data_IF_409021515313
#
_entry.id   IF_409021515313
#
_cell.length_a   1.000
_cell.length_b   1.000
_cell.length_c   1.000
_cell.angle_alpha   90.00
_cell.angle_beta   90.00
_cell.angle_gamma   90.00
#
_symmetry.space_group_name_H-M   'P 1'
#
loop_
_entity.id
_entity.type
_entity.pdbx_description
1 polymer ?
#
# COMPACT_ATOMS: atom_id res chain seq x y z
N UNK A 1 6.84 11.55 -6.95
CA UNK A 1 8.34 10.55 -7.23
C UNK A 1 7.82 9.33 -6.73
N UNK A 2 8.58 8.03 -7.19
CA UNK A 2 8.44 6.98 -6.23
C UNK A 2 8.62 6.52 -4.42
N UNK A 3 9.91 7.09 -4.09
CA UNK A 3 9.91 7.63 -2.91
C UNK A 3 8.76 8.03 -2.08
N UNK A 4 8.25 9.29 -2.50
CA UNK A 4 6.81 10.04 -1.85
C UNK A 4 5.71 9.16 -2.13
N UNK A 5 5.44 8.01 -3.36
CA UNK A 5 4.55 7.54 -3.30
C UNK A 5 4.63 6.66 -2.27
N UNK A 6 5.50 5.61 -1.92
CA UNK A 6 5.98 4.55 -0.92
C UNK A 6 5.80 4.80 0.59
N UNK A 7 6.16 6.04 0.97
CA UNK A 7 6.18 6.57 2.11
C UNK A 7 4.67 7.14 2.54
N UNK A 8 3.77 7.81 1.14
CA UNK A 8 2.39 7.92 1.52
C UNK A 8 1.13 7.03 1.56
N UNK A 9 1.83 5.29 0.93
CA UNK A 9 1.17 4.58 1.23
C UNK A 9 1.80 3.69 2.27
N UNK A 10 2.54 3.64 2.64
CA UNK A 10 3.22 3.33 4.07
C UNK A 10 2.28 3.95 5.32
N UNK A 11 2.52 5.07 5.10
CA UNK A 11 1.87 5.91 6.27
C UNK A 11 0.05 5.44 6.35
N UNK A 12 -0.20 5.67 5.27
CA UNK A 12 -2.08 5.33 5.16
C UNK A 12 -2.29 3.99 5.72
N UNK A 13 -1.16 3.02 5.54
CA UNK A 13 -1.44 1.93 5.48
C UNK A 13 -1.34 1.62 7.52
N UNK A 14 -0.21 2.17 7.93
CA UNK A 14 -0.11 1.96 9.14
C UNK A 14 -1.33 2.35 10.53
N UNK A 15 -1.56 3.99 9.56
CA UNK A 15 -3.01 4.89 9.90
C UNK A 15 -4.20 3.95 10.36
N UNK A 16 -4.43 2.99 9.41
CA UNK A 16 -5.88 2.39 8.73
C UNK A 16 -5.27 0.90 9.91
N UNK A 17 -4.43 0.33 10.41
CA UNK A 17 -3.86 -0.47 11.31
C UNK A 17 -4.07 -0.32 12.25
N UNK A 18 -3.08 1.16 12.98
CA UNK A 18 -3.51 1.51 14.84
C UNK A 18 -4.88 2.07 14.62
N UNK A 19 -5.72 2.39 13.69
CA UNK A 19 -6.98 2.67 13.64
C UNK A 19 -7.78 1.00 14.02
N UNK A 20 -7.38 0.09 13.56
CA UNK A 20 -8.53 -1.34 14.16
C UNK A 20 -7.57 -1.57 15.26
N UNK A 21 -6.53 -1.38 15.49
CA UNK A 21 -6.04 -1.73 17.04
C UNK A 21 -6.31 -1.18 17.84
N UNK A 22 -7.21 -0.07 17.81
CA UNK A 22 -7.55 0.68 18.92
C UNK A 22 -9.30 0.23 18.99
N UNK A 23 -9.79 -0.14 17.85
CA UNK A 23 -11.30 -0.33 17.68
C UNK A 23 -11.40 -2.11 18.51
N UNK A 24 -10.45 -2.70 17.82
CA UNK A 24 -10.49 -4.68 18.20
C UNK A 24 -9.80 -4.72 19.71
N UNK A 25 -10.46 -5.88 20.19
CA UNK A 25 -10.70 -6.63 21.30
C UNK A 25 -9.61 -7.45 21.33
N UNK A 26 -9.67 -8.33 20.68
CA UNK A 26 -9.14 -9.59 20.03
C UNK A 26 -7.60 -9.42 19.89
N UNK A 27 -6.83 -10.64 20.54
CA UNK A 27 -5.68 -10.89 20.77
C UNK A 27 -4.95 -11.14 19.51
N UNK A 28 -5.66 -12.03 18.90
CA UNK A 28 -5.28 -12.95 17.85
C UNK A 28 -4.93 -11.79 16.44
N UNK A 29 -6.03 -10.37 16.57
CA UNK A 29 -6.10 -9.79 15.48
C UNK A 29 -5.06 -8.62 15.87
N UNK A 30 -4.97 -8.24 16.95
CA UNK A 30 -3.52 -7.42 17.15
C UNK A 30 -2.23 -8.10 16.73
N UNK A 31 -1.87 -8.97 16.82
CA UNK A 31 -0.99 -9.83 16.86
C UNK A 31 -1.11 -9.78 15.07
N UNK A 32 -2.13 -10.57 13.79
CA UNK A 32 -2.07 -10.27 12.99
C UNK A 32 -2.22 -8.80 12.35
N UNK A 33 -2.45 -7.91 12.77
CA UNK A 33 -2.29 -6.43 12.57
C UNK A 33 -0.69 -6.00 12.76
N UNK A 34 0.09 -6.34 14.01
CA UNK A 34 1.29 -5.87 13.64
C UNK A 34 2.25 -6.61 13.07
N UNK A 35 2.20 -7.93 12.57
CA UNK A 35 2.59 -8.52 11.36
C UNK A 35 2.76 -7.77 9.98
N UNK A 36 1.08 -7.51 9.77
CA UNK A 36 0.71 -6.80 8.31
C UNK A 36 1.67 -5.62 8.44
N UNK A 37 1.92 -4.91 9.67
CA UNK A 37 2.66 -3.64 9.66
C UNK A 37 4.19 -3.88 9.39
N UNK A 38 4.80 -4.48 10.23
CA UNK A 38 5.75 -5.02 9.90
C UNK A 38 6.51 -5.29 8.62
N UNK A 39 5.79 -6.40 7.85
CA UNK A 39 5.86 -6.97 6.23
C UNK A 39 5.64 -5.35 5.62
N UNK A 40 4.80 -4.43 5.85
CA UNK A 40 4.63 -3.35 5.42
C UNK A 40 5.69 -1.95 5.25
N UNK A 41 6.42 -2.34 6.44
CA UNK A 41 7.97 -1.45 6.65
C UNK A 41 8.87 -2.09 6.08
N UNK A 42 9.03 -3.48 5.53
CA UNK A 42 9.81 -3.97 5.27
C UNK A 42 9.88 -3.66 4.30
N UNK A 43 9.04 -3.65 2.99
CA UNK A 43 9.30 -4.07 1.67
C UNK A 43 9.23 -2.62 1.43
N UNK A 44 8.54 -1.23 2.08
CA UNK A 44 8.86 -0.28 2.08
C UNK A 44 10.33 0.08 1.74
N UNK A 45 10.89 0.14 3.04
CA UNK A 45 12.60 0.06 3.22
C UNK A 45 13.03 -0.54 2.26
N UNK A 46 12.99 -1.85 1.80
CA UNK A 46 13.51 -2.10 0.89
C UNK A 46 13.51 -1.37 -1.22
N UNK A 47 12.56 -0.81 -0.74
CA UNK A 47 11.92 0.06 -2.20
C UNK A 47 12.97 1.44 -1.98
N UNK A 48 12.96 1.88 -0.38
CA UNK A 48 13.38 3.35 -0.50
C UNK A 48 15.06 2.98 -0.30
N UNK A 49 15.61 2.04 0.23
CA UNK A 49 17.31 2.00 0.26
C UNK A 49 18.05 1.15 -0.91
N UNK A 50 16.98 0.25 -1.23
CA UNK A 50 17.32 -0.60 -2.37
C UNK A 50 18.57 -0.26 -3.95
N UNK A 51 18.76 0.58 -3.79
CA UNK A 51 19.82 1.57 -4.62
C UNK A 51 20.89 1.55 -4.07
N UNK A 52 21.02 1.11 -2.37
CA UNK A 52 22.49 1.22 -1.68
C UNK A 52 22.87 -0.29 -1.67
N UNK A 53 21.59 -1.66 -1.98
CA UNK A 53 21.65 -2.77 -1.60
C UNK A 53 21.99 -3.61 -2.83
N UNK A 54 21.58 -3.39 -4.11
CA UNK A 54 21.12 -4.04 -5.30
C UNK A 54 22.57 -4.48 -5.91
N UNK A 55 23.14 -3.81 -6.23
CA UNK A 55 24.53 -3.52 -6.51
C UNK A 55 25.96 -4.03 -6.01
N UNK A 56 26.71 -4.71 -6.02
CA UNK A 56 27.81 -5.05 -5.38
C UNK A 56 29.00 -4.66 -6.26
N UNK A 57 29.98 -3.65 -6.60
CA UNK A 57 29.70 -2.45 -5.54
C UNK A 57 28.98 -1.26 -6.60
N UNK A 58 28.30 -0.45 -5.60
CA UNK A 58 27.06 0.21 -5.31
C UNK A 58 27.27 0.94 -6.70
N UNK A 59 28.63 1.97 -6.59
CA UNK A 59 28.91 2.58 -8.01
C UNK A 59 28.37 2.06 -9.39
N UNK A 60 27.98 0.64 -9.35
CA UNK A 60 27.56 -0.09 -10.91
C UNK A 60 25.77 0.32 -11.08
N UNK A 61 25.27 0.69 -10.04
CA UNK A 61 23.81 1.15 -9.84
C UNK A 61 23.46 2.39 -10.82
N UNK A 62 24.62 3.47 -10.82
CA UNK A 62 24.91 4.83 -11.62
C UNK A 62 25.62 4.62 -12.47
N UNK A 63 26.47 3.73 -12.43
CA UNK A 63 27.87 4.18 -13.71
C UNK A 63 27.61 2.59 -14.45
N UNK A 64 27.18 1.91 -15.43
CA UNK A 64 26.89 1.14 -16.31
C UNK A 64 27.77 0.16 -16.67
N UNK A 65 29.02 0.80 -16.79
CA UNK A 65 29.86 0.63 -17.04
C UNK A 65 31.02 -0.23 -15.91
N UNK A 66 30.95 -0.03 -14.83
CA UNK A 66 31.60 -0.32 -13.51
C UNK A 66 31.35 -1.83 -13.63
N UNK A 67 32.15 -2.85 -13.69
CA UNK A 67 32.28 -4.23 -13.65
C UNK A 67 31.66 -5.03 -12.16
N UNK A 68 30.95 -5.75 -12.16
CA UNK A 68 30.37 -6.06 -10.82
C UNK A 68 28.79 -6.79 -10.95
N UNK A 69 28.37 -7.22 -9.82
CA UNK A 69 26.83 -7.85 -10.01
C UNK A 69 25.92 -7.57 -9.69
N UNK A 70 25.13 -7.42 -9.97
CA UNK A 70 23.45 -6.29 -9.74
C UNK A 70 22.61 -7.19 -9.03
N UNK A 71 21.64 -7.47 -8.40
CA UNK A 71 20.11 -8.55 -7.98
C UNK A 71 19.14 -7.64 -9.24
N UNK A 72 18.71 -8.70 -9.63
CA UNK A 72 17.69 -8.23 -10.65
C UNK A 72 16.53 -7.21 -10.60
N UNK A 73 16.79 -6.51 -11.04
CA UNK A 73 15.92 -5.09 -10.43
C UNK A 73 14.56 -5.50 -10.52
N UNK A 74 14.62 -5.74 -12.06
CA UNK A 74 12.73 -6.08 -12.23
C UNK A 74 12.28 -7.27 -11.48
N UNK A 75 12.97 -8.05 -11.04
CA UNK A 75 12.52 -8.82 -10.12
C UNK A 75 12.18 -8.57 -8.82
N UNK A 76 12.80 -7.73 -8.13
CA UNK A 76 12.60 -7.00 -6.86
C UNK A 76 11.68 -6.02 -6.67
N UNK A 77 11.48 -5.38 -8.16
CA UNK A 77 10.73 -4.38 -8.18
C UNK A 77 9.05 -5.28 -8.45
N UNK A 78 9.04 -6.25 -9.03
CA UNK A 78 8.00 -7.19 -9.15
C UNK A 78 7.48 -7.97 -7.83
N UNK A 79 8.58 -8.43 -7.12
CA UNK A 79 8.03 -8.61 -5.56
C UNK A 79 7.49 -7.77 -4.63
N UNK A 80 7.96 -6.62 -4.73
CA UNK A 80 7.45 -5.09 -4.01
C UNK A 80 6.22 -4.87 -4.30
N UNK A 81 5.58 -4.93 -5.55
CA UNK A 81 4.69 -4.67 -6.32
C UNK A 81 3.48 -5.41 -5.76
N UNK A 82 3.77 -7.26 -6.07
CA UNK A 82 3.19 -8.11 -5.29
C UNK A 82 2.80 -8.02 -3.57
N UNK A 83 3.80 -7.65 -2.86
CA UNK A 83 3.68 -7.53 -1.19
C UNK A 83 2.69 -6.22 -1.44
N UNK A 84 3.13 -4.94 -1.68
CA UNK A 84 2.06 -3.86 -2.00
C UNK A 84 0.53 -4.37 -1.95
N UNK A 85 0.21 -4.94 -3.24
CA UNK A 85 -0.87 -5.46 -3.11
C UNK A 85 -1.51 -6.53 -2.39
N UNK A 86 -0.96 -7.54 -2.04
CA UNK A 86 -0.83 -8.82 -1.11
C UNK A 86 -1.30 -8.07 0.43
N UNK A 87 -0.84 -6.78 0.66
CA UNK A 87 -1.09 -6.30 2.33
C UNK A 87 -2.51 -5.61 2.02
N UNK A 88 -2.79 -4.98 0.61
CA UNK A 88 -3.92 -4.00 0.40
C UNK A 88 -5.11 -4.99 0.65
N UNK A 89 -5.18 -6.30 0.00
CA UNK A 89 -5.99 -7.17 0.37
C UNK A 89 -6.23 -7.92 1.81
N UNK A 90 -5.09 -8.16 2.15
CA UNK A 90 -5.01 -8.22 3.88
C UNK A 90 -5.65 -6.93 4.74
N UNK A 91 -5.20 -6.25 3.94
CA UNK A 91 -6.00 -4.82 4.88
C UNK A 91 -7.86 -5.05 4.79
N UNK A 92 -8.46 -5.37 3.23
CA UNK A 92 -9.81 -5.33 3.46
C UNK A 92 -9.74 -7.04 4.08
N UNK A 93 -9.31 -7.93 4.01
CA UNK A 93 -10.25 -9.19 4.71
C UNK A 93 -9.87 -8.95 6.13
N UNK A 94 -9.06 -8.12 6.93
CA UNK A 94 -9.01 -7.62 8.53
C UNK A 94 -9.94 -7.52 9.15
N UNK A 95 -11.10 -6.46 8.56
CA UNK A 95 -12.27 -5.89 9.17
C UNK A 95 -13.31 -6.77 9.28
N UNK A 96 -13.55 -7.40 7.92
CA UNK A 96 -14.40 -8.64 7.75
C UNK A 96 -14.70 -9.64 8.39
N UNK A 97 -13.55 -9.95 9.11
CA UNK A 97 -12.80 -11.47 9.90
C UNK A 97 -12.99 -10.73 11.23
N UNK A 98 -12.71 -9.57 11.29
CA UNK A 98 -13.43 -8.51 13.32
C UNK A 98 -14.86 -8.68 13.08
N UNK A 99 -15.59 -8.27 12.07
CA UNK A 99 -16.69 -8.39 12.16
C UNK A 99 -17.67 -9.39 12.11
N UNK A 100 -17.09 -10.45 12.00
CA UNK A 100 -17.86 -11.95 12.36
C UNK A 100 -18.18 -12.12 13.38
N UNK A 101 -17.52 -11.79 14.64
CA UNK A 101 -17.34 -12.03 16.33
C UNK A 101 -17.51 -10.95 16.98
N UNK A 102 -18.57 -9.97 16.76
CA UNK A 102 -18.36 -8.50 16.89
C UNK A 102 -20.00 -8.21 16.76
N UNK A 103 -20.57 -7.87 17.91
CA UNK A 103 -22.00 -7.45 17.58
C UNK A 103 -21.48 -5.58 18.10
N UNK A 104 -21.37 -5.08 16.58
CA UNK A 104 -20.36 -3.53 16.98
C UNK A 104 -21.83 -2.88 16.98
N UNK A 105 -21.63 -1.35 16.99
CA UNK A 105 -23.01 -0.41 16.91
C UNK A 105 -22.45 -0.09 15.69
N UNK A 106 -23.57 0.56 15.21
CA UNK A 106 -23.75 0.78 13.69
C UNK A 106 -22.95 1.68 13.17
N UNK A 107 -22.55 2.73 13.84
CA UNK A 107 -21.82 3.57 14.05
C UNK A 107 -19.94 3.09 13.66
N UNK A 108 -19.93 2.18 13.91
CA UNK A 108 -18.53 2.08 13.99
C UNK A 108 -18.42 0.64 12.90
N UNK A 109 -19.30 -0.11 12.09
CA UNK A 109 -19.62 -0.65 11.16
C UNK A 109 -19.65 0.07 10.16
N UNK A 110 -20.52 1.57 10.17
CA UNK A 110 -20.45 2.76 9.03
C UNK A 110 -18.92 3.09 8.56
N UNK A 111 -18.14 3.33 9.55
CA UNK A 111 -16.56 3.73 9.22
C UNK A 111 -15.63 2.50 8.83
N UNK A 112 -16.29 1.05 9.50
CA UNK A 112 -15.30 -0.11 8.51
C UNK A 112 -15.56 -0.32 7.06
N UNK A 113 -17.07 -0.32 7.00
CA UNK A 113 -17.80 -0.30 5.67
C UNK A 113 -17.34 1.09 4.76
N UNK A 114 -17.29 2.17 4.62
CA UNK A 114 -16.62 2.99 4.23
C UNK A 114 -15.24 2.77 4.32
N UNK A 115 -14.12 2.30 4.93
CA UNK A 115 -12.56 1.63 4.46
C UNK A 115 -12.63 0.89 3.63
N UNK A 116 -13.72 -0.20 3.74
CA UNK A 116 -13.74 -1.72 3.00
C UNK A 116 -14.46 -1.11 1.57
N UNK A 117 -14.98 -0.09 1.30
CA UNK A 117 -15.44 0.51 -0.11
C UNK A 117 -14.40 1.49 -0.72
N UNK A 118 -13.56 2.01 0.04
CA UNK A 118 -12.22 2.54 -0.29
C UNK A 118 -11.30 1.92 -0.66
N UNK A 119 -11.28 0.85 0.34
CA UNK A 119 -9.95 -0.27 0.13
C UNK A 119 -10.31 -0.99 -1.34
N UNK A 120 -11.41 -1.72 -1.60
CA UNK A 120 -12.09 -2.54 -2.56
C UNK A 120 -11.46 -1.46 -3.73
N UNK A 121 -11.85 0.09 -4.16
CA UNK A 121 -11.26 0.98 -5.31
C UNK A 121 -9.98 0.73 -5.39
N UNK A 122 -8.94 0.44 -4.37
CA UNK A 122 -7.73 1.14 -4.58
C UNK A 122 -7.33 -0.45 -4.84
N UNK A 123 -7.76 -1.12 -4.30
CA UNK A 123 -6.96 -2.74 -4.94
C UNK A 123 -7.64 -2.82 -6.45
N UNK A 124 -8.34 -2.82 -6.56
CA UNK A 124 -8.99 -2.98 -8.40
C UNK A 124 -7.78 -1.99 -9.07
N UNK A 125 -7.84 -0.55 -8.57
CA UNK A 125 -6.48 0.19 -9.62
C UNK A 125 -5.04 -0.44 -9.41
N UNK A 126 -4.84 -1.06 -8.38
CA UNK A 126 -3.54 -1.30 -8.03
C UNK A 126 -3.26 -2.96 -9.12
N UNK A 127 -4.40 -3.71 -9.30
CA UNK A 127 -4.39 -4.43 -10.38
C UNK A 127 -4.57 -4.15 -11.81
N UNK A 128 -5.28 -3.10 -12.10
CA UNK A 128 -5.16 -2.88 -13.03
C UNK A 128 -3.90 -2.19 -13.39
N UNK A 129 -2.91 -1.48 -12.79
CA UNK A 129 -1.63 -1.02 -12.20
C UNK A 129 -0.69 -1.96 -12.36
N UNK A 130 -1.00 -3.32 -12.40
CA UNK A 130 0.10 -4.55 -12.46
C UNK A 130 -0.15 -5.00 -13.79
N UNK A 131 -1.29 -5.00 -14.55
CA UNK A 131 -1.40 -5.34 -15.74
C UNK A 131 -0.51 -4.60 -17.13
N UNK A 132 -0.35 -3.04 -16.20
CA UNK A 132 -0.25 -2.03 -17.16
C UNK A 132 1.71 -2.10 -17.18
N UNK A 133 2.26 -2.77 -16.08
CA UNK A 133 3.79 -2.44 -16.10
C UNK A 133 4.39 -3.81 -17.25
N UNK A 134 4.06 -4.81 -17.31
CA UNK A 134 4.57 -5.80 -18.32
C UNK A 134 3.80 -5.54 -19.57
N UNK A 135 3.46 -5.12 -19.48
CA UNK A 135 2.84 -4.70 -21.36
C UNK A 135 3.38 -3.10 -21.71
N UNK A 136 3.71 -2.17 -20.79
CA UNK A 136 4.46 -1.16 -21.28
C UNK A 136 5.95 -1.21 -21.27
N UNK A 137 6.70 -2.39 -21.03
CA UNK A 137 8.15 -2.45 -21.17
C UNK A 137 8.13 -2.97 -22.50
N UNK A 138 7.15 -3.54 -23.42
CA UNK A 138 7.32 -4.21 -25.14
C UNK A 138 6.57 -2.83 -26.23
N UNK A 139 6.04 -1.75 -25.71
CA UNK A 139 5.96 -1.10 -26.28
C UNK A 139 6.45 0.52 -26.77
N UNK A 140 6.34 0.41 -28.02
CA UNK A 140 7.42 1.74 -28.30
C UNK A 140 6.96 3.30 -27.46
N UNK A 141 5.74 3.47 -27.02
CA UNK A 141 4.85 4.38 -26.23
C UNK A 141 5.22 4.53 -25.11
N UNK A 142 6.11 4.12 -24.45
CA UNK A 142 6.43 4.08 -23.02
C UNK A 142 5.48 5.25 -21.92
N UNK A 143 6.04 6.38 -22.46
CA UNK A 143 5.41 7.48 -22.21
C UNK A 143 4.20 8.17 -22.27
N UNK A 144 3.24 7.29 -23.02
CA UNK A 144 2.22 7.91 -22.85
C UNK A 144 1.36 7.22 -21.36
N UNK A 145 1.67 5.67 -21.63
CA UNK A 145 1.05 4.81 -20.36
C UNK A 145 1.97 5.32 -18.74
N UNK A 146 3.01 5.95 -19.24
CA UNK A 146 3.69 6.24 -18.14
C UNK A 146 2.85 7.60 -17.00
N UNK A 147 2.26 7.99 -17.73
CA UNK A 147 1.43 9.62 -17.43
C UNK A 147 0.06 8.99 -17.08
N UNK A 148 -0.62 7.54 -18.01
CA UNK A 148 -1.77 7.29 -16.69
C UNK A 148 -1.47 6.59 -15.70
N UNK A 149 -0.92 5.88 -15.81
CA UNK A 149 0.09 5.34 -14.46
C UNK A 149 0.00 6.49 -13.26
N UNK A 150 0.74 7.80 -13.33
CA UNK A 150 1.21 8.68 -12.83
C UNK A 150 -0.26 9.07 -12.05
N UNK A 151 -1.19 9.49 -12.93
CA UNK A 151 -2.72 9.77 -13.24
C UNK A 151 -3.47 8.92 -11.69
N UNK A 152 -3.45 7.44 -11.69
CA UNK A 152 -4.13 6.48 -11.28
C UNK A 152 -3.13 6.41 -9.62
N UNK A 153 -1.79 7.22 -10.00
CA UNK A 153 -1.29 6.94 -8.41
C UNK A 153 -1.75 7.87 -7.41
N UNK A 154 -2.13 9.37 -8.44
CA UNK A 154 -2.58 10.58 -7.93
C UNK A 154 -4.23 10.15 -7.10
N UNK A 155 -4.62 9.49 -7.65
CA UNK A 155 -6.07 9.02 -7.69
C UNK A 155 -6.19 8.37 -6.46
N UNK A 156 -4.90 7.04 -6.19
CA UNK A 156 -5.74 6.40 -5.25
C UNK A 156 -5.04 6.88 -3.98
N UNK A 157 -3.44 7.99 -3.72
CA UNK A 157 -3.18 8.84 -2.84
C UNK A 157 -4.01 9.62 -2.24
N UNK A 158 -5.11 10.42 -2.77
CA UNK A 158 -6.09 11.16 -2.35
C UNK A 158 -7.23 10.52 -1.94
N UNK A 159 -7.53 9.53 -2.50
CA UNK A 159 -8.76 8.25 -1.99
C UNK A 159 -8.47 7.80 -0.79
N UNK A 160 -7.29 7.46 -0.44
CA UNK A 160 -6.51 7.11 1.13
C UNK A 160 -6.56 7.74 1.77
N UNK A 161 -6.34 8.77 1.28
CA UNK A 161 -6.03 10.26 2.38
C UNK A 161 -7.53 10.74 2.73
N UNK A 162 -8.36 10.42 1.94
CA UNK A 162 -9.73 10.77 2.59
C UNK A 162 -10.56 9.75 3.04
N UNK A 163 -9.74 8.59 3.12
CA UNK A 163 -10.51 7.21 3.36
C UNK A 163 -10.16 6.73 4.86
N UNK A 164 -8.85 7.80 4.95
CA UNK A 164 -7.85 7.38 6.31
C UNK A 164 -9.08 8.75 7.35
N UNK A 165 -9.30 9.98 6.80
CA UNK A 165 -9.72 10.53 7.98
C UNK A 165 -11.07 11.12 8.03
N UNK A 166 -11.75 10.18 6.86
CA UNK A 166 -13.01 9.77 7.66
C UNK A 166 -13.64 9.62 8.77
N UNK A 167 -12.93 8.58 8.81
CA UNK A 167 -13.23 7.55 10.98
C UNK A 167 -13.16 8.44 11.72
N UNK A 168 -12.22 9.68 11.29
CA UNK A 168 -11.52 10.95 12.43
C UNK A 168 -13.08 11.91 12.74
N UNK A 169 -13.56 12.02 11.47
CA UNK A 169 -14.59 13.46 11.45
C UNK A 169 -15.72 13.01 12.27
N UNK A 170 -15.93 11.40 12.70
CA UNK A 170 -17.25 11.17 13.16
C UNK A 170 -17.32 11.58 14.16
N UNK A 171 -16.35 11.70 16.03
CA UNK A 171 -17.00 12.36 16.55
C UNK A 171 -16.70 13.91 16.67
N UNK A 172 -16.55 14.49 15.81
CA UNK A 172 -16.99 16.20 15.22
C UNK A 172 -17.80 16.39 15.08
N UNK A 173 -18.67 15.81 13.78
CA UNK A 173 -19.78 15.73 13.07
C UNK A 173 -21.11 15.14 14.19
N UNK A 174 -20.63 14.43 15.41
CA UNK A 174 -21.91 14.44 16.53
C UNK A 174 -22.24 14.89 17.45
N UNK A 175 -21.03 16.24 17.73
CA UNK A 175 -20.97 17.17 19.01
C UNK A 175 -21.47 18.26 19.05
N UNK A 176 -22.05 18.75 17.09
CA UNK A 176 -22.68 19.40 16.53
C UNK A 176 -23.81 18.91 15.93
#
# INVERSE_FOLDING_TARGET
>A
GAVFYGLSTMFTKISILLFYLGLSPFENFRIAAYLVMVVTVGYCLTGAFGFLFFCRPIRKYWNVITPGSCVNIGATYLANATLNVATDITLLFLPIWMMWGLRMPILQKLGITAILMAGSFVCVASIIRLELIPSGLADPDTTWRYVINLIWCIIEMYTGIICACLPIMKPFARRF
#
